data_IF_384466909633
#
_entry.id   IF_384466909633
#
_cell.length_a   1.000
_cell.length_b   1.000
_cell.length_c   1.000
_cell.angle_alpha   90.00
_cell.angle_beta   90.00
_cell.angle_gamma   90.00
#
_symmetry.space_group_name_H-M   'P 1'
#
loop_
_entity.id
_entity.type
_entity.pdbx_description
1 polymer ?
#
# COMPACT_ATOMS: atom_id res chain seq x y z
N UNK A 1 -42.25 -16.05 42.50
CA UNK A 1 -41.03 -15.29 42.05
C UNK A 1 -39.90 -15.72 43.25
N UNK A 2 -38.88 -16.47 42.67
CA UNK A 2 -38.48 -16.97 43.60
C UNK A 2 -37.16 -16.20 43.64
N UNK A 3 -36.62 -15.87 44.97
CA UNK A 3 -35.26 -14.80 45.84
C UNK A 3 -34.46 -15.78 46.06
N UNK A 4 -33.12 -15.30 45.81
CA UNK A 4 -32.24 -16.27 46.36
C UNK A 4 -31.73 -14.85 47.15
N UNK A 5 -31.27 -15.08 48.53
CA UNK A 5 -30.53 -14.04 49.87
C UNK A 5 -29.07 -14.04 49.56
N UNK A 6 -28.04 -13.66 48.99
CA UNK A 6 -26.64 -13.83 48.96
C UNK A 6 -25.95 -12.42 49.13
N UNK A 7 -25.55 -12.50 50.16
CA UNK A 7 -24.66 -11.67 51.06
C UNK A 7 -25.92 -10.12 51.51
N UNK A 8 -26.89 -9.89 51.92
CA UNK A 8 -27.91 -9.12 52.70
C UNK A 8 -28.58 -8.59 51.92
N UNK A 9 -28.27 -9.36 50.22
CA UNK A 9 -29.02 -8.31 48.78
C UNK A 9 -29.95 -9.55 48.35
N UNK A 10 -31.28 -9.08 47.81
CA UNK A 10 -32.28 -10.12 47.70
C UNK A 10 -32.31 -10.17 46.23
N UNK A 11 -31.49 -11.16 45.20
CA UNK A 11 -31.65 -11.03 44.23
C UNK A 11 -33.05 -11.83 43.50
N UNK A 12 -33.51 -11.25 42.78
CA UNK A 12 -34.99 -11.77 41.89
C UNK A 12 -34.13 -12.81 40.52
N UNK A 13 -34.25 -14.19 40.36
CA UNK A 13 -34.53 -14.54 39.31
C UNK A 13 -35.59 -14.50 38.34
N UNK A 14 -35.43 -14.27 37.26
CA UNK A 14 -36.49 -14.37 36.04
C UNK A 14 -36.50 -15.88 36.20
N UNK A 15 -37.85 -16.34 36.27
CA UNK A 15 -38.14 -17.72 36.04
C UNK A 15 -38.71 -17.99 34.31
N UNK A 16 -38.37 -17.06 33.41
CA UNK A 16 -38.92 -17.56 31.78
C UNK A 16 -37.26 -17.47 31.47
N UNK A 17 -36.46 -17.44 31.59
CA UNK A 17 -34.56 -17.00 31.67
C UNK A 17 -33.97 -18.46 31.50
N UNK A 18 -33.97 -19.10 30.50
CA UNK A 18 -33.45 -20.59 30.83
C UNK A 18 -32.39 -20.20 30.67
N UNK A 19 -31.35 -21.35 31.09
CA UNK A 19 -29.96 -21.21 31.24
C UNK A 19 -29.69 -21.71 30.19
N UNK A 20 -28.34 -20.80 30.00
CA UNK A 20 -27.29 -20.90 28.28
C UNK A 20 -26.39 -22.47 28.29
N UNK A 21 -26.68 -23.20 28.03
CA UNK A 21 -26.09 -24.72 28.44
C UNK A 21 -24.72 -24.28 27.87
N UNK A 22 -23.41 -24.68 28.89
CA UNK A 22 -21.83 -23.96 28.43
C UNK A 22 -21.64 -25.03 26.90
N UNK A 23 -22.09 -25.77 26.50
CA UNK A 23 -21.97 -26.43 25.23
C UNK A 23 -22.51 -25.21 23.83
N UNK A 24 -23.57 -24.62 24.39
CA UNK A 24 -23.80 -23.07 23.09
C UNK A 24 -22.96 -22.41 23.76
N UNK A 25 -22.11 -21.95 24.52
CA UNK A 25 -21.54 -20.28 24.60
C UNK A 25 -20.20 -21.14 24.42
N UNK A 26 -19.71 -22.29 24.01
CA UNK A 26 -18.59 -23.04 23.54
C UNK A 26 -18.51 -22.97 21.74
N UNK A 27 -20.07 -23.31 21.23
CA UNK A 27 -19.96 -23.14 19.85
C UNK A 27 -20.34 -21.63 19.56
N UNK A 28 -20.58 -21.02 20.49
CA UNK A 28 -20.44 -19.25 19.80
C UNK A 28 -19.65 -18.64 20.21
N UNK A 29 -18.50 -19.20 20.72
CA UNK A 29 -17.33 -18.90 21.06
C UNK A 29 -16.40 -19.12 19.90
N UNK A 30 -16.40 -20.09 19.13
CA UNK A 30 -15.68 -20.90 17.85
C UNK A 30 -16.01 -20.23 17.15
N UNK A 31 -17.76 -20.18 16.40
CA UNK A 31 -18.03 -19.27 15.63
C UNK A 31 -17.91 -17.67 15.62
N UNK A 32 -17.38 -17.25 16.79
CA UNK A 32 -16.94 -16.04 16.48
C UNK A 32 -15.13 -15.60 15.99
N UNK A 33 -14.51 -16.85 17.14
CA UNK A 33 -13.44 -16.58 16.39
C UNK A 33 -13.07 -17.09 14.62
N UNK A 34 -13.93 -18.45 14.38
CA UNK A 34 -13.70 -18.71 12.82
C UNK A 34 -13.82 -17.10 11.93
N UNK A 35 -15.61 -16.38 12.39
CA UNK A 35 -15.68 -15.47 11.55
C UNK A 35 -14.77 -14.23 12.09
N UNK A 36 -13.77 -13.89 12.56
CA UNK A 36 -12.73 -13.31 12.86
C UNK A 36 -11.58 -13.61 12.04
N UNK A 37 -11.02 -14.81 12.08
CA UNK A 37 -10.13 -15.21 11.27
C UNK A 37 -10.15 -15.17 9.81
N UNK A 38 -11.81 -15.44 9.06
CA UNK A 38 -12.21 -15.29 7.86
C UNK A 38 -12.29 -13.78 7.36
N UNK A 39 -12.32 -12.85 8.60
CA UNK A 39 -12.55 -11.08 8.51
C UNK A 39 -10.91 -11.08 8.10
N UNK A 40 -9.87 -11.11 8.95
CA UNK A 40 -8.61 -11.14 8.64
C UNK A 40 -7.98 -12.04 7.87
N UNK A 41 -8.35 -12.67 6.68
CA UNK A 41 -7.78 -13.21 5.73
C UNK A 41 -8.36 -12.42 4.79
N UNK A 42 -9.54 -11.52 4.62
CA UNK A 42 -9.95 -11.02 3.45
C UNK A 42 -9.69 -9.48 3.69
N UNK A 43 -9.43 -8.98 4.62
CA UNK A 43 -8.38 -7.89 4.71
C UNK A 43 -6.65 -7.40 4.19
N UNK A 44 -6.29 -9.07 4.00
CA UNK A 44 -5.20 -9.24 3.75
C UNK A 44 -5.24 -9.74 2.12
N UNK A 45 -6.16 -9.92 1.12
CA UNK A 45 -6.61 -10.10 0.12
C UNK A 45 -6.69 -8.92 -1.49
N UNK A 46 -6.14 -7.89 -0.73
CA UNK A 46 -6.53 -6.35 -1.60
C UNK A 46 -5.10 -5.72 -1.47
N UNK A 47 -4.71 -5.57 -2.90
CA UNK A 47 -3.92 -4.26 -2.39
C UNK A 47 -4.01 -2.98 -4.14
N UNK A 48 -3.53 -2.19 -3.36
CA UNK A 48 -3.19 -1.13 -4.59
C UNK A 48 -2.37 -0.38 -5.29
N UNK A 49 -2.20 -0.53 -6.26
CA UNK A 49 -0.77 0.23 -7.48
C UNK A 49 -0.60 1.63 -7.77
N UNK A 50 0.12 2.30 -7.49
CA UNK A 50 -0.26 3.50 -7.63
C UNK A 50 0.19 3.74 -9.16
N UNK A 51 -0.17 4.97 -9.92
CA UNK A 51 -0.30 5.02 -11.45
C UNK A 51 0.91 4.80 -12.48
N UNK A 52 2.15 5.27 -11.17
CA UNK A 52 3.66 5.23 -11.87
C UNK A 52 4.20 4.23 -11.37
N UNK A 53 3.36 3.26 -10.94
CA UNK A 53 4.19 1.91 -10.33
C UNK A 53 3.21 0.49 -11.30
N UNK A 54 4.45 -0.17 -10.67
CA UNK A 54 3.78 -1.76 -11.53
C UNK A 54 4.20 -2.49 -10.50
N UNK A 55 3.20 -3.85 -9.63
CA UNK A 55 3.28 -5.12 -9.52
C UNK A 55 3.82 -6.32 -9.84
N UNK A 56 4.82 -6.47 -8.90
CA UNK A 56 5.44 -7.70 -9.63
C UNK A 56 4.67 -8.69 -8.48
N UNK A 57 3.92 -9.91 -9.61
CA UNK A 57 3.38 -11.07 -8.14
C UNK A 57 4.07 -12.22 -8.24
N UNK A 58 4.51 -12.39 -7.64
CA UNK A 58 5.08 -13.38 -7.37
C UNK A 58 4.58 -14.58 -6.55
N UNK A 59 4.44 -15.86 -6.83
CA UNK A 59 4.01 -17.04 -6.57
C UNK A 59 5.09 -17.97 -5.96
N UNK A 60 5.01 -18.52 -5.11
CA UNK A 60 6.14 -19.30 -4.68
C UNK A 60 7.89 -18.88 -5.08
N UNK A 61 8.07 -17.57 -5.00
CA UNK A 61 9.54 -17.28 -5.32
C UNK A 61 9.34 -16.98 -6.95
N UNK A 62 8.08 -17.28 -7.89
CA UNK A 62 8.30 -17.49 -9.20
C UNK A 62 7.56 -16.56 -9.66
N UNK A 63 7.84 -15.44 -10.41
CA UNK A 63 7.10 -14.52 -11.35
C UNK A 63 5.87 -14.94 -11.89
N UNK A 64 4.86 -14.73 -11.44
CA UNK A 64 3.39 -15.26 -12.58
C UNK A 64 2.73 -14.15 -12.85
N UNK A 65 2.78 -12.82 -12.54
CA UNK A 65 1.87 -11.73 -13.49
C UNK A 65 2.73 -10.55 -12.88
N UNK A 66 2.28 -9.71 -13.68
CA UNK A 66 2.82 -8.24 -13.85
C UNK A 66 1.40 -7.55 -13.82
N UNK A 67 1.36 -6.89 -12.82
CA UNK A 67 -0.05 -5.87 -12.65
C UNK A 67 0.32 -4.43 -12.73
N UNK A 68 -0.21 -3.66 -13.68
CA UNK A 68 -0.47 -2.14 -13.61
C UNK A 68 -1.48 -1.68 -12.49
N UNK A 69 -1.37 -0.36 -12.86
CA UNK A 69 -2.11 0.46 -12.03
C UNK A 69 -3.29 0.24 -11.61
N UNK A 70 -3.84 0.32 -10.43
CA UNK A 70 -5.22 0.00 -9.89
C UNK A 70 -5.44 -1.09 -8.60
N UNK A 71 -6.95 -1.05 -8.38
CA UNK A 71 -6.91 -2.40 -7.41
C UNK A 71 -6.72 -3.64 -7.89
N UNK A 72 -6.16 -4.62 -7.25
CA UNK A 72 -5.52 -5.76 -6.83
C UNK A 72 -6.28 -6.97 -5.98
N UNK A 73 -6.56 -7.70 -6.78
CA UNK A 73 -6.19 -8.68 -5.13
C UNK A 73 -5.61 -10.23 -5.30
N UNK A 74 -4.97 -10.35 -3.90
CA UNK A 74 -3.87 -11.41 -3.94
C UNK A 74 -4.28 -12.40 -3.36
N UNK A 75 -3.48 -13.55 -3.45
CA UNK A 75 -4.52 -14.70 -2.13
C UNK A 75 -3.62 -14.34 -0.83
N UNK A 76 -4.30 -14.88 0.04
CA UNK A 76 -3.71 -14.54 1.75
C UNK A 76 -2.77 -15.79 1.67
N UNK A 77 -2.21 -15.71 3.08
CA UNK A 77 -1.27 -16.45 3.71
C UNK A 77 0.06 -16.68 3.07
N UNK A 78 0.67 -15.20 2.36
CA UNK A 78 1.70 -14.82 1.89
C UNK A 78 1.82 -15.94 0.91
N UNK A 79 1.35 -16.96 0.43
CA UNK A 79 1.73 -17.73 -0.79
C UNK A 79 1.90 -16.78 -1.88
N UNK A 80 1.33 -15.42 -2.05
CA UNK A 80 1.77 -14.63 -3.48
C UNK A 80 2.03 -13.14 -2.65
N UNK A 81 3.61 -13.18 -3.12
CA UNK A 81 4.00 -11.50 -2.36
C UNK A 81 4.08 -10.77 -3.81
N UNK A 82 3.87 -9.72 -3.73
CA UNK A 82 3.47 -8.39 -4.04
C UNK A 82 5.06 -7.28 -3.68
N UNK A 83 5.36 -7.10 -4.72
CA UNK A 83 7.04 -6.21 -5.23
C UNK A 83 6.34 -4.85 -6.23
N UNK A 84 6.10 -3.82 -5.42
CA UNK A 84 5.92 -2.56 -6.18
C UNK A 84 7.18 -2.12 -6.65
N UNK A 85 7.40 -1.69 -8.17
CA UNK A 85 8.34 -0.77 -9.11
C UNK A 85 7.60 0.11 -9.53
N UNK A 86 8.74 1.24 -9.84
CA UNK A 86 8.18 2.20 -10.14
C UNK A 86 8.08 1.89 -11.77
N UNK A 87 7.55 1.93 -12.49
CA UNK A 87 7.66 2.27 -13.87
C UNK A 87 7.15 3.45 -14.34
N UNK A 88 7.81 4.20 -15.53
CA UNK A 88 7.40 5.44 -16.18
C UNK A 88 8.41 6.55 -15.45
N UNK A 89 9.05 6.04 -14.33
CA UNK A 89 10.20 7.31 -13.69
C UNK A 89 10.59 7.80 -15.03
N UNK A 90 10.58 8.97 -15.75
CA UNK A 90 11.51 9.75 -16.64
C UNK A 90 12.58 10.01 -16.07
N UNK A 91 13.82 9.57 -16.37
CA UNK A 91 15.17 10.11 -16.00
C UNK A 91 15.06 11.31 -16.70
N UNK A 92 15.64 12.42 -16.34
CA UNK A 92 15.99 13.62 -16.98
C UNK A 92 17.18 13.50 -16.52
N UNK A 93 17.79 13.86 -17.61
CA UNK A 93 19.51 14.37 -17.50
C UNK A 93 19.68 15.59 -17.81
N UNK A 94 19.77 17.06 -17.02
CA UNK A 94 20.46 17.96 -17.47
C UNK A 94 21.97 18.74 -17.93
N UNK A 95 21.50 19.52 -19.04
CA UNK A 95 22.89 19.86 -19.42
C UNK A 95 22.81 21.14 -19.59
N UNK A 96 24.07 22.16 -19.28
CA UNK A 96 24.21 23.10 -19.37
C UNK A 96 23.47 23.99 -18.23
N UNK A 97 22.70 23.52 -17.56
CA UNK A 97 21.85 24.07 -16.19
C UNK A 97 21.99 22.65 -14.94
N UNK A 98 21.11 23.04 -13.98
CA UNK A 98 21.12 22.14 -12.75
C UNK A 98 19.67 23.09 -12.30
N UNK A 99 18.76 22.30 -12.47
CA UNK A 99 17.52 22.90 -11.34
C UNK A 99 17.71 22.51 -9.67
N UNK A 100 17.26 23.36 -8.79
CA UNK A 100 17.09 23.40 -7.48
C UNK A 100 15.45 22.41 -7.06
N UNK A 101 15.82 21.18 -6.50
CA UNK A 101 14.62 20.40 -6.31
C UNK A 101 13.91 21.30 -5.24
N UNK A 102 14.23 22.30 -4.65
CA UNK A 102 13.73 23.34 -3.47
C UNK A 102 12.82 24.97 -4.20
N UNK A 103 13.40 24.96 -5.25
CA UNK A 103 12.94 26.17 -5.56
C UNK A 103 12.19 26.06 -6.94
N UNK A 104 10.58 25.87 -6.97
CA UNK A 104 10.43 26.42 -8.28
C UNK A 104 10.69 27.11 -9.38
N UNK A 105 11.12 26.75 -10.39
CA UNK A 105 11.82 27.30 -11.60
C UNK A 105 12.64 28.52 -11.20
N UNK A 106 13.87 28.26 -10.48
CA UNK A 106 15.48 28.36 -10.05
C UNK A 106 16.31 27.21 -10.85
N UNK A 107 16.91 27.66 -11.59
CA UNK A 107 17.98 26.67 -11.93
C UNK A 107 19.23 27.56 -12.47
N UNK A 108 20.16 27.08 -12.26
CA UNK A 108 21.69 27.72 -12.29
C UNK A 108 22.52 27.37 -13.76
N UNK A 109 22.19 28.01 -14.33
CA UNK A 109 23.58 27.84 -15.80
C UNK A 109 24.92 27.30 -15.07
N UNK A 110 25.36 26.07 -16.03
CA UNK A 110 26.68 26.15 -15.98
C UNK A 110 27.19 26.21 -17.16
N UNK A 111 28.29 26.93 -17.38
CA UNK A 111 28.74 28.14 -18.19
C UNK A 111 29.60 27.01 -18.75
N UNK A 112 30.21 25.97 -17.83
CA UNK A 112 31.26 25.03 -18.62
C UNK A 112 30.56 24.08 -19.08
N UNK A 113 29.30 24.24 -19.68
CA UNK A 113 28.35 22.78 -19.95
C UNK A 113 27.50 23.31 -21.21
N UNK A 114 27.43 24.31 -20.86
CA UNK A 114 26.58 25.55 -22.08
C UNK A 114 26.78 26.37 -22.61
N UNK A 115 28.44 26.87 -22.55
CA UNK A 115 29.37 27.79 -23.41
C UNK A 115 29.47 26.85 -24.65
N UNK A 116 29.70 27.47 -25.77
CA UNK A 116 29.71 27.08 -27.18
C UNK A 116 29.99 27.61 -28.25
N UNK A 117 30.95 27.38 -29.26
CA UNK A 117 31.44 28.36 -30.42
C UNK A 117 30.76 27.45 -31.42
N UNK A 118 29.98 28.08 -32.89
CA UNK A 118 29.63 28.39 -33.98
C UNK A 118 30.66 28.37 -34.90
N UNK A 119 30.30 27.47 -36.18
CA UNK A 119 31.20 27.24 -37.18
C UNK A 119 31.11 28.94 -37.69
N UNK A 120 30.80 29.60 -37.24
CA UNK A 120 30.78 31.12 -37.99
C UNK A 120 31.31 31.75 -36.56
N UNK A 121 32.00 31.62 -35.54
CA UNK A 121 32.94 32.00 -34.35
C UNK A 121 32.03 32.56 -33.61
N UNK A 122 30.60 32.80 -33.53
CA UNK A 122 29.70 32.96 -32.51
C UNK A 122 29.91 31.80 -31.24
N UNK A 123 29.59 33.06 -30.23
CA UNK A 123 29.75 32.54 -28.59
C UNK A 123 28.35 32.16 -28.26
N UNK A 124 27.43 31.16 -28.15
CA UNK A 124 26.10 30.32 -27.90
C UNK A 124 25.93 29.56 -26.63
N UNK A 125 25.38 30.12 -26.10
CA UNK A 125 25.09 29.55 -24.45
C UNK A 125 23.62 28.78 -24.73
N UNK A 126 23.95 27.14 -24.74
CA UNK A 126 22.91 26.33 -25.54
C UNK A 126 22.91 25.06 -23.58
N UNK A 127 21.41 25.46 -23.29
CA UNK A 127 20.78 24.61 -22.33
C UNK A 127 19.46 23.78 -23.08
N UNK A 128 19.88 22.28 -22.46
CA UNK A 128 18.71 21.36 -22.95
C UNK A 128 18.97 20.22 -21.26
N UNK A 129 17.87 19.36 -21.99
CA UNK A 129 17.62 18.23 -21.22
C UNK A 129 17.26 16.61 -22.10
N UNK A 130 17.87 15.93 -21.93
CA UNK A 130 17.35 14.78 -22.22
C UNK A 130 16.35 13.91 -21.28
N UNK A 131 15.15 13.52 -21.96
CA UNK A 131 14.60 12.68 -21.42
C UNK A 131 14.23 11.18 -21.81
N UNK A 132 14.50 9.90 -21.22
CA UNK A 132 14.81 8.30 -21.35
C UNK A 132 13.92 7.81 -20.88
N UNK A 133 13.18 6.65 -21.19
CA UNK A 133 12.54 6.14 -20.96
C UNK A 133 12.88 4.31 -20.60
#
# INVERSE_FOLDING_TARGET
MNNFTKDGRVYYTDPDKKPIKPKKIITIVIAVLAAILVLALISTCWYTVDEKQQAVVTTFGKVTDVTDAGMHFKLPLGIQQVKTVDVNVYQKIELGYRSDPVGEGVYETIDKESKMITGDYNIVNVDFFVEYK
#
